data_IF_015886280822
#
_entry.id   IF_015886280822
#
_cell.length_a   1.000
_cell.length_b   1.000
_cell.length_c   1.000
_cell.angle_alpha   90.00
_cell.angle_beta   90.00
_cell.angle_gamma   90.00
#
_symmetry.space_group_name_H-M   'P 1'
#
loop_
_entity.id
_entity.type
_entity.pdbx_description
1 polymer ?
#
# COMPACT_ATOMS: atom_id res chain seq x y z
N UNK A 1 -41.23 -13.95 -10.09
CA UNK A 1 -40.92 -12.71 -10.53
C UNK A 1 -39.66 -12.53 -9.65
N UNK A 2 -38.47 -12.48 -10.43
CA UNK A 2 -37.30 -12.53 -10.11
C UNK A 2 -37.20 -10.71 -9.11
N UNK A 3 -36.53 -10.86 -7.84
CA UNK A 3 -36.65 -9.65 -7.45
C UNK A 3 -35.72 -8.85 -8.26
N UNK A 4 -35.22 -7.36 -8.77
CA UNK A 4 -34.57 -7.14 -9.57
C UNK A 4 -33.26 -6.08 -8.03
N UNK A 5 -32.43 -6.97 -7.74
CA UNK A 5 -31.55 -5.56 -7.10
C UNK A 5 -31.88 -4.55 -6.50
N UNK A 6 -32.16 -3.93 -5.51
CA UNK A 6 -31.90 -2.42 -5.32
C UNK A 6 -31.06 -1.99 -6.03
N UNK A 7 -30.42 -0.76 -6.44
CA UNK A 7 -29.52 0.00 -7.54
C UNK A 7 -28.93 0.44 -5.86
N UNK A 8 -27.74 0.34 -5.87
CA UNK A 8 -26.91 1.01 -4.62
C UNK A 8 -26.95 2.96 -4.72
N UNK A 9 -27.76 3.17 -3.12
CA UNK A 9 -27.97 4.76 -3.04
C UNK A 9 -26.31 5.50 -4.10
N UNK A 10 -25.57 4.69 -4.16
CA UNK A 10 -24.12 5.73 -4.30
C UNK A 10 -23.45 4.93 -5.62
N UNK A 11 -23.17 5.29 -6.40
CA UNK A 11 -22.39 4.45 -7.47
C UNK A 11 -21.06 4.80 -7.34
N UNK A 12 -20.05 3.57 -7.77
CA UNK A 12 -18.30 4.28 -7.40
C UNK A 12 -17.87 5.53 -8.37
N UNK A 13 -18.66 5.31 -9.75
CA UNK A 13 -18.71 6.52 -10.49
C UNK A 13 -18.62 7.81 -9.74
N UNK A 14 -20.08 8.11 -8.87
CA UNK A 14 -20.50 9.22 -8.28
C UNK A 14 -18.74 9.74 -7.38
N UNK A 15 -18.36 9.52 -7.28
CA UNK A 15 -17.37 9.72 -6.25
C UNK A 15 -15.41 9.48 -6.46
N UNK A 16 -15.45 8.46 -7.40
CA UNK A 16 -14.07 8.09 -8.06
C UNK A 16 -14.05 8.27 -9.62
N UNK A 17 -12.49 8.66 -9.81
CA UNK A 17 -12.16 8.22 -11.36
C UNK A 17 -12.66 6.49 -12.09
N UNK A 18 -13.04 7.00 -13.40
CA UNK A 18 -13.49 5.78 -13.66
C UNK A 18 -12.43 4.18 -13.57
N UNK A 19 -11.10 4.29 -13.42
CA UNK A 19 -10.32 3.40 -13.06
C UNK A 19 -10.33 2.96 -11.52
N UNK A 20 -10.80 4.04 -10.81
CA UNK A 20 -11.06 3.40 -9.12
C UNK A 20 -12.50 2.73 -9.31
N UNK A 21 -13.13 3.09 -10.14
CA UNK A 21 -14.79 2.69 -10.29
C UNK A 21 -14.44 1.12 -10.84
N UNK A 22 -13.83 0.57 -11.46
CA UNK A 22 -13.36 -0.02 -12.07
C UNK A 22 -13.33 -1.22 -11.04
N UNK A 23 -12.23 -0.81 -10.57
CA UNK A 23 -11.20 -1.75 -9.29
C UNK A 23 -12.63 -2.08 -8.42
N UNK A 24 -13.48 -1.27 -7.89
CA UNK A 24 -14.67 -1.64 -7.26
C UNK A 24 -15.47 -2.57 -7.82
N UNK A 25 -15.80 -2.32 -8.88
CA UNK A 25 -16.75 -3.55 -9.72
C UNK A 25 -16.28 -4.72 -9.85
N UNK A 26 -15.06 -5.28 -9.46
CA UNK A 26 -13.92 -6.50 -9.15
C UNK A 26 -15.03 -7.42 -7.93
N UNK A 27 -14.72 -8.49 -8.36
CA UNK A 27 -15.49 -8.98 -6.90
C UNK A 27 -13.85 -9.26 -6.33
N UNK A 28 -14.00 -9.97 -4.89
CA UNK A 28 -13.02 -9.81 -3.73
C UNK A 28 -12.36 -10.79 -4.55
N UNK A 29 -11.86 -12.04 -4.76
CA UNK A 29 -11.31 -12.74 -5.44
C UNK A 29 -10.31 -12.42 -6.77
N UNK A 30 -11.21 -11.06 -8.05
CA UNK A 30 -10.43 -10.71 -8.58
C UNK A 30 -9.91 -9.84 -7.90
N UNK A 31 -10.01 -8.82 -7.18
CA UNK A 31 -9.31 -7.77 -6.76
C UNK A 31 -8.22 -8.36 -5.76
N UNK A 32 -8.48 -9.30 -5.42
CA UNK A 32 -7.22 -9.84 -4.53
C UNK A 32 -6.54 -10.85 -6.00
N UNK A 33 -6.37 -10.95 -6.92
CA UNK A 33 -5.73 -11.67 -8.18
C UNK A 33 -5.07 -10.01 -8.57
N UNK A 34 -5.87 -8.97 -8.95
CA UNK A 34 -5.06 -7.73 -9.06
C UNK A 34 -4.10 -7.17 -8.60
N UNK A 35 -4.73 -7.28 -6.88
CA UNK A 35 -3.26 -7.14 -5.89
C UNK A 35 -1.90 -7.39 -5.69
N UNK A 36 -1.71 -9.31 -6.23
CA UNK A 36 -0.59 -9.75 -6.18
C UNK A 36 -0.24 -9.34 -7.23
N UNK A 37 -0.80 -8.69 -8.63
CA UNK A 37 0.20 -8.69 -9.59
C UNK A 37 0.39 -6.91 -9.75
N UNK A 38 0.10 -6.04 -8.44
CA UNK A 38 0.39 -4.86 -8.21
C UNK A 38 1.91 -5.54 -6.92
N UNK A 39 1.69 -6.06 -6.11
CA UNK A 39 2.39 -6.74 -5.18
C UNK A 39 3.86 -7.07 -5.84
N UNK A 40 4.13 -7.61 -6.85
CA UNK A 40 4.79 -7.72 -7.92
C UNK A 40 5.65 -7.02 -8.77
N UNK A 41 4.52 -5.86 -8.96
CA UNK A 41 5.70 -5.08 -9.40
C UNK A 41 6.61 -3.71 -8.47
N UNK A 42 5.76 -3.98 -7.36
CA UNK A 42 6.03 -3.08 -6.05
C UNK A 42 7.45 -3.67 -5.74
N UNK A 43 7.71 -4.47 -5.50
CA UNK A 43 9.07 -5.27 -5.39
C UNK A 43 9.80 -5.48 -6.55
N UNK A 44 9.47 -5.28 -7.82
CA UNK A 44 10.28 -4.38 -9.57
C UNK A 44 10.65 -3.74 -8.96
N UNK A 45 9.93 -2.85 -8.52
CA UNK A 45 10.28 -1.17 -8.06
C UNK A 45 10.96 -0.56 -6.77
N UNK A 46 11.83 -1.65 -6.58
CA UNK A 46 12.06 -1.89 -4.96
C UNK A 46 11.94 -2.04 -3.74
N UNK A 47 10.60 -2.59 -3.77
CA UNK A 47 9.87 -2.27 -2.58
C UNK A 47 9.63 -1.20 -1.45
N UNK A 48 10.05 -0.44 -2.29
CA UNK A 48 9.53 1.11 -1.30
C UNK A 48 9.07 1.95 -2.97
N UNK A 49 7.68 2.70 -1.51
CA UNK A 49 7.25 3.86 -2.98
C UNK A 49 7.02 4.80 -1.92
N UNK A 50 8.00 4.92 -0.93
CA UNK A 50 8.20 6.37 0.11
C UNK A 50 8.76 7.43 -0.74
N UNK A 51 8.20 8.38 -0.81
CA UNK A 51 8.86 9.45 -1.42
C UNK A 51 10.15 9.71 -0.88
N UNK A 52 10.97 10.26 -1.63
CA UNK A 52 12.09 10.92 -1.45
C UNK A 52 12.14 12.11 -0.22
N UNK A 53 12.71 12.36 0.69
CA UNK A 53 12.32 13.28 1.87
C UNK A 53 12.50 14.71 1.02
N UNK A 54 11.66 15.56 1.66
CA UNK A 54 11.93 16.86 0.97
C UNK A 54 13.08 17.45 1.54
N UNK A 55 13.99 17.63 0.66
CA UNK A 55 15.56 18.53 0.91
C UNK A 55 15.34 19.53 1.44
N UNK A 56 14.45 20.53 1.33
CA UNK A 56 13.98 21.80 1.23
C UNK A 56 13.24 22.39 2.15
N UNK A 57 12.46 21.00 2.92
CA UNK A 57 11.87 21.50 4.12
C UNK A 57 12.78 21.88 5.32
N UNK A 58 12.25 22.95 6.25
CA UNK A 58 12.51 23.49 7.46
C UNK A 58 12.55 22.00 8.38
N UNK A 59 12.36 21.20 8.31
CA UNK A 59 12.21 19.90 9.03
C UNK A 59 12.76 18.92 8.97
N UNK A 60 13.72 18.97 7.59
CA UNK A 60 14.39 17.89 7.11
C UNK A 60 15.63 17.91 7.68
N UNK A 61 16.07 16.75 8.50
CA UNK A 61 16.95 15.89 9.25
C UNK A 61 17.90 14.80 8.22
N UNK A 62 18.94 15.14 7.27
CA UNK A 62 20.08 14.12 6.50
C UNK A 62 20.26 13.16 7.18
N UNK A 63 20.25 13.46 8.55
CA UNK A 63 20.35 12.27 9.93
C UNK A 63 19.40 11.23 10.31
N UNK A 64 18.14 11.40 10.16
CA UNK A 64 17.30 11.16 10.81
C UNK A 64 17.11 10.01 10.32
N UNK A 65 16.87 8.68 11.10
CA UNK A 65 17.02 7.18 10.79
C UNK A 65 15.38 7.07 9.26
N UNK A 66 15.79 6.78 8.45
CA UNK A 66 14.64 6.61 7.05
C UNK A 66 13.28 5.97 7.74
N UNK A 67 11.96 6.17 7.04
CA UNK A 67 10.96 5.74 7.79
C UNK A 67 11.44 4.07 7.42
N UNK A 68 11.29 3.58 8.55
CA UNK A 68 11.63 1.57 8.58
C UNK A 68 10.24 1.19 7.67
N UNK A 69 11.21 -0.25 7.16
CA UNK A 69 9.71 -0.94 6.63
C UNK A 69 8.99 -1.38 7.84
N UNK A 70 7.36 -0.57 7.98
CA UNK A 70 6.49 -0.58 8.52
C UNK A 70 6.06 -2.03 8.67
N UNK A 71 5.69 -2.98 8.31
CA UNK A 71 5.76 -4.33 7.90
C UNK A 71 7.05 -5.39 8.73
N UNK A 72 7.10 -4.84 10.46
CA UNK A 72 6.85 -6.16 11.42
C UNK A 72 8.08 -6.97 11.06
N UNK A 73 9.08 -7.26 10.15
CA UNK A 73 10.05 -8.11 10.20
C UNK A 73 11.09 -7.30 10.93
N UNK A 74 11.31 -8.68 12.88
CA UNK A 74 11.79 -7.97 13.73
C UNK A 74 13.36 -7.23 12.89
N UNK A 75 14.03 -5.91 13.57
CA UNK A 75 15.04 -5.60 13.22
C UNK A 75 15.95 -6.37 14.20
N UNK A 76 16.02 -7.79 14.54
CA UNK A 76 16.65 -8.17 14.79
C UNK A 76 18.22 -7.68 15.55
N UNK A 77 17.87 -7.28 16.71
CA UNK A 77 19.21 -6.42 17.41
C UNK A 77 20.38 -7.23 17.50
N UNK A 78 21.57 -7.26 16.74
CA UNK A 78 22.56 -8.28 16.71
C UNK A 78 23.17 -7.68 18.64
N UNK A 79 22.93 -8.81 19.58
CA UNK A 79 23.56 -8.59 20.44
C UNK A 79 24.75 -9.39 20.31
N UNK A 80 25.82 -8.75 20.20
CA UNK A 80 27.03 -9.38 20.51
C UNK A 80 27.08 -9.74 22.21
N UNK A 81 27.00 -10.94 22.05
CA UNK A 81 27.36 -11.75 23.66
C UNK A 81 29.03 -10.87 24.30
N UNK A 82 28.99 -10.51 24.91
CA UNK A 82 29.93 -10.04 25.38
C UNK A 82 30.36 -11.26 26.52
N UNK A 83 31.41 -11.88 26.62
CA UNK A 83 31.67 -13.08 27.69
C UNK A 83 31.55 -12.24 29.12
N UNK A 84 31.15 -12.62 30.11
CA UNK A 84 31.05 -13.09 31.29
C UNK A 84 32.53 -13.29 31.96
#
# INVERSE_FOLDING_TARGET
>A
MAETPAKPLIQPEDICSPEWAEWYRLTPAERWAQSEKLWAIYLELGGSLDPEPDTQSPFFDANAPGAGITDGRSSLRVLRRSGI
#
